data_IF_178277588373
#
_entry.id   IF_178277588373
#
_cell.length_a   1.000
_cell.length_b   1.000
_cell.length_c   1.000
_cell.angle_alpha   90.00
_cell.angle_beta   90.00
_cell.angle_gamma   90.00
#
_symmetry.space_group_name_H-M   'P 1'
#
loop_
_entity.id
_entity.type
_entity.pdbx_description
1 polymer ?
#
# COMPACT_ATOMS: atom_id res chain seq x y z
N UNK A 1 31.69 -1.81 -10.24
CA UNK A 1 30.99 -0.54 -9.99
C UNK A 1 29.36 -1.15 -9.20
N UNK A 2 29.55 -0.18 -8.16
CA UNK A 2 28.14 -0.87 -6.76
C UNK A 2 27.21 0.50 -7.26
N UNK A 3 26.50 -0.34 -8.23
CA UNK A 3 25.34 0.67 -8.82
C UNK A 3 24.22 0.92 -7.34
N UNK A 4 24.51 2.48 -7.17
CA UNK A 4 23.86 3.09 -5.76
C UNK A 4 22.80 2.74 -5.97
N UNK A 5 21.40 2.07 -6.39
CA UNK A 5 19.82 2.54 -6.59
C UNK A 5 19.83 3.59 -5.64
N UNK A 6 19.17 4.45 -6.13
CA UNK A 6 18.64 5.51 -5.70
C UNK A 6 17.90 5.38 -4.58
N UNK A 7 17.32 5.39 -2.94
CA UNK A 7 15.98 5.12 -2.35
C UNK A 7 15.10 5.40 -3.03
N UNK A 8 14.45 4.52 -3.77
CA UNK A 8 12.72 5.18 -4.14
C UNK A 8 12.29 6.05 -3.07
N UNK A 9 11.58 7.20 -3.24
CA UNK A 9 11.28 8.17 -3.02
C UNK A 9 9.68 7.62 -2.97
N UNK A 10 9.42 7.52 -1.83
CA UNK A 10 8.19 7.53 -1.51
C UNK A 10 7.10 8.71 -1.84
N UNK A 11 6.16 8.53 -2.55
CA UNK A 11 5.36 9.67 -3.34
C UNK A 11 4.49 9.76 -2.34
N UNK A 12 3.93 11.31 -2.08
CA UNK A 12 2.84 11.50 -1.02
C UNK A 12 1.24 11.49 -1.50
N UNK A 13 0.48 10.98 -1.63
CA UNK A 13 -0.41 10.90 -2.56
C UNK A 13 -1.63 10.74 -1.14
N UNK A 14 -2.46 12.08 -1.48
CA UNK A 14 -3.87 12.28 -1.33
C UNK A 14 -4.67 11.38 -1.12
N UNK A 15 -5.32 10.53 -0.89
CA UNK A 15 -6.36 9.58 -1.15
C UNK A 15 -7.45 9.56 -0.88
N UNK A 16 -8.49 10.03 -1.65
CA UNK A 16 -10.08 10.38 -1.02
C UNK A 16 -10.77 8.65 -1.44
N UNK A 17 -11.40 8.39 -0.39
CA UNK A 17 -12.30 7.10 -0.04
C UNK A 17 -13.53 7.29 0.65
N UNK A 18 -14.14 6.35 0.87
CA UNK A 18 -15.35 6.27 1.14
C UNK A 18 -15.07 6.32 2.86
N UNK A 19 -16.17 6.85 3.70
CA UNK A 19 -16.03 6.82 5.29
C UNK A 19 -15.76 5.04 5.81
N UNK A 20 -16.42 4.64 5.59
CA UNK A 20 -17.04 3.23 5.96
C UNK A 20 -14.89 2.48 5.91
N UNK A 21 -14.96 2.49 4.64
CA UNK A 21 -13.65 1.67 3.76
C UNK A 21 -12.38 2.67 4.88
N UNK A 22 -12.26 4.24 5.09
CA UNK A 22 -11.58 4.44 5.93
C UNK A 22 -11.59 3.93 7.56
N UNK A 23 -12.49 3.76 7.82
CA UNK A 23 -12.41 3.30 9.69
C UNK A 23 -12.22 1.82 9.80
N UNK A 24 -12.61 1.18 8.42
CA UNK A 24 -12.11 -0.43 7.94
C UNK A 24 -10.54 -0.21 7.95
N UNK A 25 -10.18 0.29 7.15
CA UNK A 25 -8.29 0.52 6.86
C UNK A 25 -8.02 0.72 8.55
N UNK A 26 -8.32 1.64 9.12
CA UNK A 26 -7.64 1.97 10.61
C UNK A 26 -7.82 0.77 11.54
N UNK A 27 -9.05 0.24 11.52
CA UNK A 27 -9.14 -1.06 12.56
C UNK A 27 -7.86 -2.14 12.11
N UNK A 28 -8.12 -2.33 10.83
CA UNK A 28 -6.96 -3.13 10.26
C UNK A 28 -5.33 -2.65 10.57
N UNK A 29 -5.00 -1.24 10.35
CA UNK A 29 -3.97 -1.27 10.32
C UNK A 29 -3.86 -1.40 12.39
N UNK A 30 -4.62 -0.86 13.29
CA UNK A 30 -4.74 -0.97 14.56
C UNK A 30 -4.17 -2.32 15.32
N UNK A 31 -4.76 -3.58 14.58
CA UNK A 31 -5.10 -4.85 14.89
C UNK A 31 -3.40 -5.51 14.65
N UNK A 32 -3.02 -4.89 13.63
CA UNK A 32 -1.56 -5.43 13.26
C UNK A 32 -0.17 -4.47 13.67
N UNK A 33 -0.88 -3.61 14.23
CA UNK A 33 0.25 -2.11 15.19
C UNK A 33 1.13 -1.79 13.77
N UNK A 34 0.55 -1.31 12.77
CA UNK A 34 1.01 -0.67 11.81
C UNK A 34 -0.05 0.55 11.08
N UNK A 35 0.96 1.55 10.44
CA UNK A 35 0.03 2.89 9.88
C UNK A 35 -0.94 2.07 9.24
N UNK A 36 -1.71 2.97 8.43
CA UNK A 36 -2.68 2.75 7.74
C UNK A 36 -1.84 2.71 6.12
N UNK A 37 -1.26 3.78 6.05
CA UNK A 37 -0.53 3.49 4.86
C UNK A 37 0.66 2.56 4.55
N UNK A 38 1.00 1.88 5.50
CA UNK A 38 1.29 0.56 5.38
C UNK A 38 0.57 -0.74 4.77
N UNK A 39 -0.61 -0.74 5.17
CA UNK A 39 -1.80 -1.50 4.71
C UNK A 39 -2.05 -1.32 3.46
N UNK A 40 -2.19 -0.10 3.32
CA UNK A 40 -2.76 0.56 1.50
C UNK A 40 -1.94 -0.03 0.93
N UNK A 41 -0.45 0.31 1.34
CA UNK A 41 0.69 -0.56 -0.07
C UNK A 41 0.87 -1.49 0.06
N UNK A 42 0.78 -2.55 0.97
CA UNK A 42 0.09 -3.97 0.95
C UNK A 42 -0.81 -4.77 0.26
N UNK A 43 -1.79 -4.00 0.15
CA UNK A 43 -2.95 -3.63 -0.47
C UNK A 43 -3.15 -3.86 -2.13
N UNK A 44 -2.33 -2.50 -2.24
CA UNK A 44 -2.02 -2.10 -3.98
C UNK A 44 -0.62 -3.24 -4.29
N UNK A 45 -0.04 -3.40 -3.89
CA UNK A 45 1.03 -4.55 -4.08
C UNK A 45 0.46 -6.06 -4.36
N UNK A 46 -0.43 -6.45 -3.84
CA UNK A 46 -0.91 -7.59 -3.54
C UNK A 46 -2.12 -7.74 -5.17
N UNK A 47 -3.02 -6.71 -4.91
CA UNK A 47 -3.61 -6.20 -5.94
C UNK A 47 -3.03 -6.30 -7.78
N UNK A 48 -1.57 -5.35 -7.86
CA UNK A 48 -0.60 -5.55 -8.49
C UNK A 48 -0.13 -7.03 -9.04
N UNK A 49 0.17 -7.84 -8.11
CA UNK A 49 0.47 -9.20 -8.52
C UNK A 49 -0.62 -9.91 -9.08
N UNK A 50 -1.75 -9.75 -8.16
CA UNK A 50 -3.16 -10.69 -9.09
C UNK A 50 -2.97 -10.00 -10.17
N UNK A 51 -2.99 -8.68 -11.01
CA UNK A 51 -3.98 -8.22 -11.93
C UNK A 51 -2.32 -9.19 -13.43
N UNK A 52 -1.15 -8.23 -13.15
CA UNK A 52 -0.18 -9.07 -13.73
C UNK A 52 0.13 -10.39 -13.59
N UNK A 53 -0.17 -11.00 -12.85
CA UNK A 53 -0.43 -12.78 -12.67
C UNK A 53 -1.39 -13.50 -13.68
N UNK A 54 -2.41 -12.41 -13.35
CA UNK A 54 -3.71 -12.93 -14.16
C UNK A 54 -3.75 -12.76 -15.57
N UNK A 55 -2.40 -12.27 -15.77
CA UNK A 55 -2.15 -11.57 -18.16
C UNK A 55 -1.59 -12.65 -18.18
N UNK A 56 -0.66 -13.79 -17.10
CA UNK A 56 -0.11 -14.57 -17.64
C UNK A 56 -0.76 -16.08 -17.91
#
# INVERSE_FOLDING_TARGET
MRVLSKPQRKTQYNLRIDQELHEWLKEVAAKNERPVNYVINQAIKNMRKEIEGAKA
#
